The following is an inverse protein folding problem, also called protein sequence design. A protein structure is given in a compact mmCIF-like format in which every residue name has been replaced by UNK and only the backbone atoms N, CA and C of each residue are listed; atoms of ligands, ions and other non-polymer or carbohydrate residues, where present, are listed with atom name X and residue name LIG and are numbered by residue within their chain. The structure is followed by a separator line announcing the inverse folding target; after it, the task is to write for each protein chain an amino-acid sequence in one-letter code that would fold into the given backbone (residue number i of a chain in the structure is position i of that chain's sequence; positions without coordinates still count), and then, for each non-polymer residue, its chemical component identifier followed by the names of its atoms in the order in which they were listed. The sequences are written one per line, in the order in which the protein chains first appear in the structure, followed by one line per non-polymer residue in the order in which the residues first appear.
data_IF_331433715208
#
_entry.id   IF_331433715208
#
_cell.length_a   1.000
_cell.length_b   1.000
_cell.length_c   1.000
_cell.angle_alpha   90.00
_cell.angle_beta   90.00
_cell.angle_gamma   90.00
#
_symmetry.space_group_name_H-M   'P 1'
#
loop_
_entity.id
_entity.type
_entity.pdbx_description
1 polymer ?
#
# COMPACT_ATOMS: atom_id res chain seq x y z
N UNK A 1 -19.85 -5.17 -1.31
CA UNK A 1 -19.39 -4.22 -1.71
C UNK A 1 -19.11 -4.19 -3.34
N UNK A 2 -19.58 -3.52 -4.46
CA UNK A 2 -19.67 -3.99 -5.46
C UNK A 2 -18.46 -3.76 -6.34
N UNK A 3 -18.25 -4.78 -7.38
CA UNK A 3 -16.53 -4.12 -8.16
C UNK A 3 -16.67 -2.60 -8.85
N UNK A 4 -17.47 -2.23 -8.54
CA UNK A 4 -17.91 -0.90 -9.22
C UNK A 4 -17.28 0.39 -8.33
N UNK A 5 -17.46 0.09 -6.97
CA UNK A 5 -16.83 0.58 -5.93
C UNK A 5 -15.40 0.55 -5.89
N UNK A 6 -14.57 -0.30 -6.46
CA UNK A 6 -13.31 -0.60 -6.32
C UNK A 6 -12.18 0.34 -7.39
N UNK A 7 -11.76 1.19 -6.62
CA UNK A 7 -11.04 2.13 -7.54
C UNK A 7 -10.50 1.88 -9.10
N UNK A 8 -9.68 0.52 -9.09
CA UNK A 8 -9.29 -0.37 -10.28
C UNK A 8 -10.70 0.01 -11.53
N UNK A 9 -11.69 -0.31 -10.99
CA UNK A 9 -13.08 -0.36 -12.02
C UNK A 9 -13.89 1.10 -12.13
N UNK A 10 -13.25 1.76 -11.28
CA UNK A 10 -13.79 3.61 -11.33
C UNK A 10 -14.37 3.56 -12.63
N UNK A 11 -15.72 4.26 -12.31
CA UNK A 11 -16.51 5.00 -13.81
C UNK A 11 -16.58 3.75 -15.09
N UNK A 12 -16.81 2.17 -14.59
CA UNK A 12 -17.45 1.47 -15.60
C UNK A 12 -18.77 1.30 -14.53
N UNK A 13 -19.63 1.02 -15.18
CA UNK A 13 -20.65 -0.41 -15.54
C UNK A 13 -20.93 -1.38 -14.92
N UNK A 14 -21.63 -2.03 -14.25
CA UNK A 14 -21.25 -3.51 -13.67
C UNK A 14 -21.43 -4.64 -14.92
N UNK A 15 -22.30 -4.10 -16.43
CA UNK A 15 -21.91 -4.98 -17.46
C UNK A 15 -20.91 -5.00 -18.04
N UNK A 16 -20.15 -3.49 -18.47
CA UNK A 16 -18.87 -3.39 -18.78
C UNK A 16 -18.06 -4.55 -18.21
N UNK A 17 -18.06 -4.05 -16.59
CA UNK A 17 -16.63 -4.92 -15.32
C UNK A 17 -17.01 -6.24 -16.05
N UNK A 18 -18.53 -6.99 -16.25
CA UNK A 18 -18.51 -8.42 -16.34
C UNK A 18 -17.73 -8.81 -17.95
N UNK A 19 -18.07 -7.99 -18.94
CA UNK A 19 -17.36 -8.21 -20.17
C UNK A 19 -15.80 -8.00 -20.23
N UNK A 20 -15.10 -6.68 -19.48
CA UNK A 20 -14.16 -6.95 -19.18
C UNK A 20 -13.00 -7.83 -18.16
N UNK A 21 -14.05 -8.18 -17.36
CA UNK A 21 -13.71 -10.13 -16.60
C UNK A 21 -13.14 -11.20 -17.61
N UNK A 22 -14.43 -11.21 -18.21
CA UNK A 22 -13.84 -12.15 -19.52
C UNK A 22 -13.13 -12.42 -20.30
N UNK A 23 -12.74 -10.97 -20.75
CA UNK A 23 -11.72 -10.55 -21.69
C UNK A 23 -10.46 -10.79 -21.43
N UNK A 24 -9.94 -9.98 -19.66
CA UNK A 24 -9.00 -10.72 -19.08
C UNK A 24 -8.92 -11.63 -18.26
N UNK A 25 -9.45 -13.11 -18.79
CA UNK A 25 -9.52 -14.17 -17.88
C UNK A 25 -9.61 -13.82 -16.75
N UNK A 26 -10.42 -13.64 -15.89
CA UNK A 26 -10.01 -12.96 -14.43
C UNK A 26 -10.31 -14.32 -13.99
N UNK A 27 -9.97 -14.59 -12.68
CA UNK A 27 -9.96 -15.44 -12.22
C UNK A 27 -10.13 -15.36 -10.69
N UNK A 28 -11.07 -16.05 -9.70
CA UNK A 28 -11.46 -15.78 -8.43
C UNK A 28 -11.04 -16.95 -7.61
N UNK A 29 -10.22 -16.35 -6.37
CA UNK A 29 -9.33 -17.16 -5.59
C UNK A 29 -9.49 -16.87 -4.16
N UNK A 30 -9.85 -18.11 -3.38
CA UNK A 30 -10.25 -17.94 -2.20
C UNK A 30 -9.12 -18.81 -1.43
N UNK A 31 -8.56 -17.72 0.08
CA UNK A 31 -7.17 -18.68 0.71
C UNK A 31 -7.54 -18.18 2.25
N UNK A 32 -7.10 -19.69 2.74
CA UNK A 32 -7.09 -19.04 4.14
C UNK A 32 -6.06 -18.27 4.44
N UNK A 33 -5.82 -17.73 6.18
CA UNK A 33 -5.02 -17.27 6.84
C UNK A 33 -4.15 -17.85 6.71
N UNK A 34 -3.02 -17.23 6.24
CA UNK A 34 -1.60 -17.70 6.69
C UNK A 34 -1.04 -18.35 5.26
N UNK A 35 -1.73 -18.04 4.38
CA UNK A 35 -1.95 -19.00 2.91
C UNK A 35 -1.03 -17.80 1.59
N UNK A 36 -0.04 -18.55 0.91
CA UNK A 36 0.63 -17.52 0.65
C UNK A 36 -0.13 -17.15 -1.02
N UNK A 37 -0.60 -15.85 -1.43
CA UNK A 37 -1.07 -15.87 -2.14
C UNK A 37 0.13 -15.50 -3.60
N UNK A 38 0.47 -14.83 -3.31
CA UNK A 38 1.88 -14.70 -4.81
C UNK A 38 3.45 -15.02 -3.32
N UNK A 39 4.45 -15.52 -3.87
CA UNK A 39 5.66 -16.02 -3.76
C UNK A 39 6.89 -14.99 -3.91
N UNK A 40 7.65 -14.35 -2.82
CA UNK A 40 8.96 -14.31 -3.22
C UNK A 40 9.94 -15.09 -4.29
N UNK A 41 10.42 -14.48 -5.52
CA UNK A 41 11.70 -15.12 -6.56
C UNK A 41 10.47 -15.77 -7.81
N UNK A 42 9.30 -15.88 -7.39
CA UNK A 42 8.15 -15.98 -8.53
C UNK A 42 8.15 -15.21 -9.53
N UNK A 43 7.84 -14.87 -10.96
CA UNK A 43 7.13 -13.50 -11.53
C UNK A 43 5.90 -13.96 -11.42
N UNK A 44 4.79 -12.68 -11.78
CA UNK A 44 3.50 -12.41 -12.48
C UNK A 44 3.47 -12.18 -13.45
N UNK A 45 2.01 -12.30 -13.77
CA UNK A 45 1.27 -11.15 -14.73
C UNK A 45 0.54 -10.53 -14.29
N UNK A 46 -0.17 -11.15 -13.14
CA UNK A 46 -1.39 -10.98 -12.36
C UNK A 46 -1.54 -9.89 -11.56
N UNK A 47 -2.06 -9.26 -11.51
CA UNK A 47 -2.49 -8.18 -10.42
C UNK A 47 -3.55 -8.90 -9.57
N UNK A 48 -3.47 -8.32 -8.24
CA UNK A 48 -4.52 -9.02 -7.23
C UNK A 48 -5.24 -7.85 -7.16
N UNK A 49 -6.57 -8.29 -6.91
CA UNK A 49 -7.71 -7.03 -6.28
C UNK A 49 -8.52 -8.14 -5.24
N UNK A 50 -8.21 -7.38 -4.14
CA UNK A 50 -8.71 -7.82 -2.58
C UNK A 50 -10.44 -7.50 -2.41
N UNK A 51 -11.07 -8.55 -2.68
CA UNK A 51 -12.68 -8.64 -2.81
C UNK A 51 -13.18 -8.67 -1.06
N UNK A 52 -12.46 -9.36 -0.39
CA UNK A 52 -12.62 -9.57 0.86
C UNK A 52 -11.42 -9.98 1.68
N UNK A 53 -11.55 -10.06 2.87
CA UNK A 53 -10.39 -10.23 3.86
C UNK A 53 -9.38 -9.06 3.91
N UNK A 54 -7.52 -9.92 4.07
CA UNK A 54 -6.72 -9.04 4.09
C UNK A 54 -5.52 -9.09 3.70
N UNK A 55 -4.23 -8.76 2.82
CA UNK A 55 -3.10 -9.58 2.35
C UNK A 55 -2.24 -8.71 3.19
N UNK A 56 -1.38 -9.62 3.42
CA UNK A 56 0.06 -8.67 4.10
C UNK A 56 1.17 -9.17 3.09
N UNK A 57 1.55 -7.45 2.66
CA UNK A 57 2.79 -7.47 1.96
C UNK A 57 4.17 -8.23 2.87
N UNK A 58 4.59 -8.92 2.27
CA UNK A 58 6.13 -9.35 3.80
C UNK A 58 7.13 -9.66 2.77
N UNK A 59 8.41 -9.31 3.45
CA UNK A 59 9.38 -9.73 2.79
C UNK A 59 10.26 -10.56 3.94
N UNK A 60 10.47 -12.01 3.44
CA UNK A 60 11.47 -12.44 4.54
C UNK A 60 12.90 -12.10 4.46
N UNK A 61 13.45 -11.72 4.94
CA UNK A 61 15.63 -11.89 5.31
C UNK A 61 15.98 -13.34 5.36
N UNK A 62 17.55 -13.66 4.83
CA UNK A 62 17.93 -15.27 4.69
C UNK A 62 18.06 -15.93 5.88
N UNK A 63 17.75 -14.73 7.62
CA UNK A 63 17.87 -15.35 8.80
C UNK A 63 16.77 -15.54 9.32
N UNK A 64 15.86 -15.44 8.17
CA UNK A 64 14.25 -15.98 8.20
C UNK A 64 13.40 -15.32 9.48
N UNK A 65 13.63 -13.95 9.17
CA UNK A 65 13.01 -12.56 9.80
C UNK A 65 12.14 -12.15 8.99
N UNK A 66 10.85 -12.15 9.50
CA UNK A 66 9.66 -11.26 8.41
C UNK A 66 9.29 -10.03 8.52
N UNK A 67 9.27 -9.53 7.84
CA UNK A 67 9.10 -7.37 8.03
C UNK A 67 7.69 -7.78 7.18
N UNK A 68 7.20 -6.72 7.98
CA UNK A 68 5.29 -6.83 6.92
C UNK A 68 6.05 -5.00 6.41
N UNK A 69 6.01 -5.09 5.18
CA UNK A 69 5.96 -4.23 4.39
C UNK A 69 4.95 -2.86 3.73
N UNK A 70 3.51 -3.68 4.08
CA UNK A 70 2.40 -3.38 3.64
C UNK A 70 0.95 -4.04 3.95
N UNK A 71 -0.34 -3.37 3.33
CA UNK A 71 -1.51 -4.57 3.23
C UNK A 71 -2.06 -4.03 2.28
N UNK A 72 -2.99 -5.20 2.02
CA UNK A 72 -3.82 -4.57 1.33
C UNK A 72 -5.38 -4.99 1.79
N UNK A 73 -5.94 -4.15 1.65
CA UNK A 73 -7.57 -4.80 2.23
C UNK A 73 -8.33 -4.39 1.48
N UNK A 74 -9.95 -4.92 1.37
CA UNK A 74 -11.06 -5.17 0.42
C UNK A 74 -10.64 -3.81 -1.05
N UNK A 75 -10.87 -3.82 -1.98
CA UNK A 75 -10.68 -3.00 -2.87
C UNK A 75 -9.62 -2.62 -3.64
N UNK A 76 -8.49 -2.81 -2.50
CA UNK A 76 -7.32 -2.50 -2.70
C UNK A 76 -6.50 -3.22 -4.22
N UNK A 77 -5.11 -2.69 -4.80
CA UNK A 77 -4.40 -3.65 -5.67
C UNK A 77 -3.64 -4.12 -5.43
N UNK A 78 -2.60 -5.16 -5.51
CA UNK A 78 -1.82 -5.45 -5.19
C UNK A 78 -1.00 -6.21 -6.27
N UNK A 79 0.17 -6.31 -6.65
CA UNK A 79 1.11 -6.76 -7.20
C UNK A 79 1.65 -6.10 -8.35
N UNK A 80 0.97 -5.03 -9.15
CA UNK A 80 0.72 -3.91 -9.61
C UNK A 80 2.16 -3.65 -10.55
N UNK A 81 3.33 -3.64 -9.63
CA UNK A 81 4.51 -3.11 -10.52
C UNK A 81 5.16 -4.56 -10.44
N UNK A 82 4.86 -5.60 -10.46
CA UNK A 82 6.19 -7.09 -10.75
C UNK A 82 4.90 -7.08 -12.00
N UNK A 83 3.41 -7.39 -12.09
CA UNK A 83 2.59 -7.94 -13.03
C UNK A 83 2.79 -6.62 -14.25
N UNK A 84 3.31 -5.86 -14.41
CA UNK A 84 3.17 -4.49 -15.34
C UNK A 84 4.78 -4.70 -15.82
N UNK A 85 6.10 -5.68 -15.75
CA UNK A 85 7.07 -5.92 -15.93
C UNK A 85 7.18 -7.04 -16.28
N UNK A 86 6.81 -7.73 -17.40
CA UNK A 86 7.20 -9.40 -17.94
C UNK A 86 8.50 -9.99 -17.59
N UNK A 87 8.37 -10.71 -16.17
CA UNK A 87 9.69 -11.45 -15.92
C UNK A 87 10.12 -11.25 -14.93
N UNK A 88 9.41 -9.98 -14.18
CA UNK A 88 10.39 -9.42 -13.03
C UNK A 88 9.75 -10.39 -11.60
N UNK A 89 10.85 -11.24 -11.31
CA UNK A 89 10.52 -11.82 -10.00
C UNK A 89 10.27 -11.03 -8.73
N UNK A 90 9.07 -11.89 -7.89
CA UNK A 90 8.91 -10.68 -6.90
C UNK A 90 9.83 -10.40 -5.80
N UNK A 91 9.96 -9.30 -5.25
CA UNK A 91 11.52 -9.42 -4.21
C UNK A 91 10.03 -9.52 -2.60
N UNK A 92 9.02 -9.75 -2.64
CA UNK A 92 8.13 -9.69 -1.93
C UNK A 92 7.26 -10.59 -1.99
N UNK A 93 6.76 -11.38 -0.87
CA UNK A 93 5.31 -12.54 -0.20
C UNK A 93 4.20 -11.76 -0.48
N UNK A 94 2.93 -12.49 -0.91
CA UNK A 94 1.77 -11.27 -0.55
C UNK A 94 1.02 -12.52 -0.09
N UNK A 95 0.78 -12.53 1.59
CA UNK A 95 -0.11 -13.67 2.57
C UNK A 95 -1.28 -13.28 2.71
N UNK A 96 -2.46 -14.13 2.88
CA UNK A 96 -3.57 -14.06 3.14
C UNK A 96 -3.00 -13.64 4.75
N UNK A 97 -4.04 -12.64 5.31
CA UNK A 97 -3.92 -12.30 7.01
C UNK A 97 -5.06 -13.12 7.52
N UNK A 98 -6.17 -13.28 7.03
CA UNK A 98 -7.32 -13.83 7.32
C UNK A 98 -8.12 -14.31 6.27
N UNK A 99 -9.52 -15.11 6.57
CA UNK A 99 -9.63 -15.76 5.28
C UNK A 99 -10.27 -14.84 4.18
N UNK A 100 -9.18 -14.25 2.93
CA UNK A 100 -8.81 -13.91 1.58
C UNK A 100 -9.56 -14.07 0.51
N UNK A 101 -10.47 -13.59 -0.27
CA UNK A 101 -11.08 -13.45 -1.41
C UNK A 101 -10.42 -12.39 -2.38
N UNK A 102 -9.61 -13.35 -3.61
CA UNK A 102 -8.68 -12.37 -4.64
C UNK A 102 -9.45 -12.84 -6.04
N UNK A 103 -9.37 -11.28 -6.32
CA UNK A 103 -9.97 -11.12 -7.74
C UNK A 103 -8.44 -11.26 -8.61
N UNK A 104 -7.93 -12.00 -9.25
CA UNK A 104 -7.09 -11.90 -10.31
C UNK A 104 -7.23 -11.54 -11.69
N UNK A 105 -6.83 -9.97 -12.78
CA UNK A 105 -6.58 -9.92 -13.51
C UNK A 105 -5.43 -9.90 -14.08
N UNK A 106 -5.04 -10.66 -15.54
CA UNK A 106 -3.87 -10.34 -16.37
C UNK A 106 -3.81 -9.76 -16.75
N UNK A 107 -2.52 -8.57 -16.53
CA UNK A 107 -2.47 -7.25 -17.17
C UNK A 107 -1.53 -7.60 -18.15
N UNK A 108 -0.90 -8.84 -18.88
CA UNK A 108 -0.38 -9.01 -20.44
C UNK A 108 -1.80 -8.72 -21.58
N UNK A 109 -2.67 -9.23 -20.45
CA UNK A 109 -4.01 -8.67 -21.51
C UNK A 109 -4.56 -7.68 -21.91
N UNK A 110 -4.54 -6.78 -20.75
CA UNK A 110 -4.66 -5.66 -20.33
C UNK A 110 -3.88 -4.79 -21.15
N UNK A 111 -2.74 -5.00 -21.40
CA UNK A 111 -1.46 -4.11 -22.27
C UNK A 111 -1.70 -4.47 -23.65
N UNK A 112 -2.25 -5.67 -23.89
CA UNK A 112 -2.38 -5.79 -25.65
C UNK A 112 -3.55 -5.09 -26.26
N UNK A 113 -3.59 -4.50 -27.66
CA UNK A 113 -4.99 -4.57 -28.20
C UNK A 113 -6.05 -5.71 -28.11
N UNK A 114 -7.05 -5.21 -27.39
CA UNK A 114 -8.56 -5.91 -27.15
C UNK A 114 -8.77 -6.26 -28.79
N UNK A 115 -9.01 -7.26 -29.27
CA UNK A 115 -9.96 -7.96 -30.16
C UNK A 115 -10.80 -7.70 -30.49
N UNK A 116 -11.70 -7.53 -29.29
CA UNK A 116 -13.35 -6.97 -29.34
C UNK A 116 -13.71 -5.39 -29.23
N UNK A 117 -11.95 -4.79 -29.46
CA UNK A 117 -12.56 -2.96 -29.59
C UNK A 117 -13.07 -2.25 -28.27
N UNK A 118 -13.08 -2.99 -26.89
CA UNK A 118 -13.88 -3.05 -25.90
C UNK A 118 -13.13 -1.40 -25.24
N UNK A 119 -14.12 -0.55 -25.10
CA UNK A 119 -13.95 0.70 -24.60
C UNK A 119 -13.04 1.21 -23.22
N UNK A 120 -13.69 -0.40 -22.74
CA UNK A 120 -13.55 0.06 -21.10
C UNK A 120 -12.37 -0.43 -20.68
N UNK A 121 -11.05 -0.92 -21.88
CA UNK A 121 -9.73 -1.12 -21.56
C UNK A 121 -9.05 -0.08 -21.77
N UNK A 122 -9.12 1.12 -21.97
CA UNK A 122 -8.69 2.33 -21.67
C UNK A 122 -9.38 2.77 -20.16
N UNK A 123 -10.02 2.37 -20.14
CA UNK A 123 -10.17 3.24 -18.60
C UNK A 123 -9.72 2.13 -17.48
N UNK A 124 -9.65 0.81 -17.64
CA UNK A 124 -8.77 0.14 -16.88
C UNK A 124 -7.36 0.58 -16.85
N UNK A 125 -6.62 0.49 -17.99
CA UNK A 125 -5.46 1.23 -17.80
C UNK A 125 -5.23 2.58 -17.29
N UNK A 126 -6.07 3.39 -17.33
CA UNK A 126 -6.00 4.94 -16.80
C UNK A 126 -6.12 4.26 -15.18
N UNK A 127 -7.40 3.63 -14.98
CA UNK A 127 -7.40 3.47 -13.40
C UNK A 127 -5.95 2.67 -12.69
N UNK A 128 -5.88 1.91 -13.73
CA UNK A 128 -4.57 1.13 -13.35
C UNK A 128 -3.22 1.99 -12.58
N UNK A 129 -3.04 2.84 -13.85
CA UNK A 129 -1.80 4.11 -13.92
C UNK A 129 -1.94 4.82 -12.36
N UNK A 130 -3.46 5.11 -12.53
CA UNK A 130 -3.77 6.45 -11.04
C UNK A 130 -3.25 5.23 -9.97
N UNK A 131 -3.70 4.65 -9.75
CA UNK A 131 -2.82 3.44 -8.42
C UNK A 131 -1.58 3.22 -8.60
N UNK A 132 -1.09 2.95 -9.64
CA UNK A 132 0.85 2.68 -9.40
C UNK A 132 1.14 4.07 -9.28
N UNK A 133 0.86 5.26 -9.94
CA UNK A 133 1.09 6.73 -9.51
C UNK A 133 0.74 6.84 -7.97
N UNK A 134 -0.17 7.03 -7.19
CA UNK A 134 -0.80 6.94 -6.02
C UNK A 134 0.30 5.86 -5.10
N UNK A 135 0.72 4.86 -5.32
CA UNK A 135 1.38 4.12 -4.68
C UNK A 135 3.16 4.68 -4.82
N UNK A 136 3.54 5.05 -5.96
CA UNK A 136 4.69 5.71 -6.31
C UNK A 136 4.94 6.63 -5.53
N UNK A 137 4.01 7.58 -5.69
CA UNK A 137 4.18 9.16 -4.67
C UNK A 137 3.89 8.55 -3.01
N UNK A 138 3.27 7.73 -2.55
CA UNK A 138 3.24 7.07 -1.19
C UNK A 138 4.72 6.94 -0.85
N UNK A 139 5.63 5.65 -1.40
CA UNK A 139 6.68 5.55 -1.73
C UNK A 139 7.91 6.77 -1.75
N UNK A 140 7.67 7.30 -2.75
CA UNK A 140 8.45 8.71 -2.64
C UNK A 140 8.18 10.26 -1.20
N UNK A 141 7.09 10.07 -0.90
CA UNK A 141 6.91 10.23 0.68
C UNK A 141 7.61 9.87 1.64
N UNK A 142 7.66 8.51 1.63
CA UNK A 142 8.46 8.00 2.51
C UNK A 142 9.74 8.11 2.85
N UNK A 143 10.73 7.88 1.17
CA UNK A 143 11.43 7.95 1.35
C UNK A 143 12.52 9.73 1.80
N UNK A 144 11.16 10.59 2.07
CA UNK A 144 11.59 12.37 2.48
C UNK A 144 11.62 11.77 3.84
N UNK A 145 10.78 11.09 4.37
CA UNK A 145 10.72 11.06 6.00
C UNK A 145 11.57 10.21 6.33
N UNK A 146 12.28 9.16 6.09
CA UNK A 146 12.89 8.00 6.03
C UNK A 146 14.93 8.96 5.81
N UNK A 147 15.06 10.04 4.67
CA UNK A 147 16.27 10.07 4.33
C UNK A 147 16.90 10.69 5.90
N UNK A 148 16.28 11.30 7.20
CA UNK A 148 17.41 11.46 7.87
C UNK A 148 17.94 10.74 8.70
N UNK A 149 18.98 11.19 8.89
CA UNK A 149 20.41 9.84 9.40
C UNK A 149 19.70 9.72 11.15
N UNK A 150 18.96 10.39 12.07
CA UNK A 150 18.32 11.23 12.87
C UNK A 150 17.04 10.51 13.42
N UNK A 151 16.59 9.79 14.30
CA UNK A 151 15.16 9.79 14.79
C UNK A 151 14.12 10.67 14.75
N UNK A 152 14.81 12.02 15.49
CA UNK A 152 14.78 13.28 15.37
C UNK A 152 14.23 14.03 14.15
N UNK A 153 15.18 13.73 13.33
CA UNK A 153 14.93 14.10 11.81
C UNK A 153 13.61 13.82 10.74
N UNK A 154 13.54 12.85 11.00
CA UNK A 154 12.80 11.57 10.48
C UNK A 154 11.00 11.90 11.19
N UNK A 155 11.23 12.30 12.57
CA UNK A 155 9.79 12.39 13.18
C UNK A 155 9.50 13.65 12.46
N UNK A 156 10.52 14.94 12.66
CA UNK A 156 9.88 16.63 12.51
C UNK A 156 9.69 16.49 11.01
N UNK A 157 10.39 15.62 10.12
CA UNK A 157 10.15 15.20 8.76
C UNK A 157 8.71 15.37 8.64
N UNK A 158 8.13 14.33 8.88
CA UNK A 158 6.70 13.40 8.73
C UNK A 158 5.74 14.78 9.83
N UNK A 159 6.02 14.71 10.45
CA UNK A 159 5.10 15.70 11.37
C UNK A 159 4.83 17.04 11.04
N UNK A 160 5.77 17.30 10.45
CA UNK A 160 5.77 18.92 9.35
C UNK A 160 5.11 18.76 8.11
N UNK A 161 5.09 17.34 6.87
CA UNK A 161 4.11 17.29 6.14
C UNK A 161 2.27 16.40 7.05
N UNK A 162 2.00 16.11 8.18
CA UNK A 162 1.14 15.73 8.95
C UNK A 162 0.76 17.44 9.22
N UNK A 163 1.05 18.54 10.11
CA UNK A 163 0.94 19.35 10.06
C UNK A 163 0.47 20.53 8.80
N UNK A 164 1.30 20.52 7.84
CA UNK A 164 1.01 21.64 6.24
C UNK A 164 -0.23 20.42 6.20
N UNK A 165 -0.66 19.49 5.67
CA UNK A 165 -1.70 18.78 5.11
C UNK A 165 -3.06 18.97 5.88
N UNK A 166 -3.18 19.12 7.31
CA UNK A 166 -4.16 19.72 8.63
C UNK A 166 -4.30 20.74 8.48
N UNK A 167 -3.96 21.58 8.37
CA UNK A 167 -3.48 23.44 8.04
C UNK A 167 -3.28 23.46 9.52
N UNK A 168 -2.97 22.48 10.00
CA UNK A 168 -2.88 23.11 11.84
C UNK A 168 -1.77 22.53 12.38
N UNK A 169 -0.70 22.88 13.71
CA UNK A 169 0.13 21.97 14.19
C UNK A 169 -0.23 21.32 15.00
N UNK A 170 -1.65 20.96 15.53
CA UNK A 170 -2.34 19.78 16.09
C UNK A 170 -2.55 18.99 14.99
N UNK A 171 -2.39 17.50 14.92
CA UNK A 171 -2.96 16.85 13.76
C UNK A 171 -3.09 15.26 14.56
N UNK A 172 -3.75 14.31 13.79
CA UNK A 172 -4.06 13.00 13.89
C UNK A 172 -3.09 12.01 13.41
N UNK A 173 -2.57 10.99 13.67
CA UNK A 173 -1.96 9.85 12.58
C UNK A 173 -2.78 8.90 12.27
N UNK A 174 -2.50 7.92 11.55
CA UNK A 174 -3.12 7.07 11.02
C UNK A 174 -2.36 5.90 11.64
N UNK A 175 -1.51 5.67 12.20
CA UNK A 175 -0.10 5.21 12.82
C UNK A 175 -0.53 4.98 14.30
N UNK A 176 -0.18 3.44 15.01
CA UNK A 176 0.14 3.24 16.57
C UNK A 176 1.73 3.24 16.23
N UNK A 177 2.50 3.14 17.77
CA UNK A 177 3.98 3.24 17.87
C UNK A 177 4.36 2.53 16.89
N UNK A 178 3.79 1.21 17.06
CA UNK A 178 5.26 -0.11 16.26
C UNK A 178 4.78 0.58 14.54
N UNK A 179 3.51 0.85 14.78
CA UNK A 179 3.68 1.23 12.81
C UNK A 179 4.26 2.52 12.94
N UNK A 180 4.16 3.60 13.30
CA UNK A 180 5.02 4.57 13.28
C UNK A 180 6.43 4.03 13.38
N UNK A 181 7.29 2.91 14.17
CA UNK A 181 8.27 2.88 13.74
C UNK A 181 8.76 2.33 12.70
N UNK A 182 7.59 1.21 11.89
CA UNK A 182 7.93 0.73 10.70
C UNK A 182 7.97 1.19 9.50
N UNK A 183 7.43 2.21 10.07
CA UNK A 183 7.28 3.88 8.47
C UNK A 183 8.15 4.78 8.29
N UNK A 184 8.47 5.18 9.89
CA UNK A 184 10.05 5.95 10.05
C UNK A 184 11.36 4.68 9.73
N UNK A 185 11.27 3.88 9.77
CA UNK A 185 12.33 2.52 9.50
C UNK A 185 13.09 2.91 10.91
N UNK A 186 12.60 2.56 12.04
CA UNK A 186 13.58 3.24 13.10
C UNK A 186 13.00 2.09 14.18
N UNK A 187 13.88 1.57 15.31
CA UNK A 187 13.79 0.76 16.17
C UNK A 187 11.88 1.42 17.15
N UNK A 188 11.20 0.62 17.76
CA UNK A 188 10.09 1.55 18.33
C UNK A 188 10.74 1.93 19.58
N UNK A 189 11.43 1.06 20.40
CA UNK A 189 12.24 1.96 21.68
C UNK A 189 13.01 3.17 21.65
N UNK A 190 13.68 2.76 20.31
CA UNK A 190 14.83 4.09 20.30
C UNK A 190 13.81 5.54 20.04
N UNK A 191 12.51 5.09 19.17
CA UNK A 191 11.84 6.05 18.49
C UNK A 191 10.73 6.55 19.64
N UNK A 192 10.28 5.87 20.94
CA UNK A 192 10.09 5.92 21.78
C UNK A 192 10.37 7.16 23.00
N UNK A 193 11.91 6.76 22.94
CA UNK A 193 12.83 7.25 24.23
C UNK A 193 12.87 8.55 23.25
N UNK A 194 13.00 9.26 22.03
CA UNK A 194 13.42 10.26 21.43
C UNK A 194 12.04 11.08 21.66
N UNK A 195 10.81 10.56 21.42
CA UNK A 195 9.83 11.46 21.46
C UNK A 195 9.30 11.67 22.67
N UNK A 196 9.99 11.06 23.95
CA UNK A 196 9.35 11.30 25.13
C UNK A 196 10.40 12.36 25.38
N UNK A 197 12.04 12.72 25.07
CA UNK A 197 12.89 13.72 25.08
C UNK A 197 12.37 14.68 24.04
N UNK A 198 11.74 14.63 23.22
CA UNK A 198 11.32 15.96 22.12
C UNK A 198 10.35 16.62 22.86
N UNK A 199 8.97 15.65 23.86
CA UNK A 199 8.45 16.31 24.54
C UNK A 199 8.91 17.29 25.56
N UNK A 200 9.70 16.53 26.80
CA UNK A 200 10.53 17.42 27.55
C UNK A 200 10.88 18.44 26.95
N UNK A 201 11.80 18.31 25.99
CA UNK A 201 12.04 19.69 25.45
C UNK A 201 11.21 20.54 24.97
N UNK A 202 9.84 20.56 25.40
CA UNK A 202 8.71 21.16 24.71
C UNK A 202 8.70 21.68 23.08
N UNK A 203 9.27 20.45 22.58
CA UNK A 203 9.36 20.43 20.98
C UNK A 203 7.92 20.09 20.16
N UNK A 204 7.10 19.15 21.36
CA UNK A 204 6.41 18.27 20.75
C UNK A 204 5.32 17.85 22.11
N UNK A 205 3.81 17.93 21.89
CA UNK A 205 3.04 17.70 23.02
C UNK A 205 2.25 16.49 21.94
N UNK A 206 1.97 14.89 22.89
CA UNK A 206 1.37 14.00 22.07
C UNK A 206 0.71 13.61 23.43
N UNK A 207 -1.04 12.76 22.80
CA UNK A 207 -1.30 11.75 23.41
C UNK A 207 -1.94 10.79 22.32
N UNK A 208 -1.70 9.70 22.55
CA UNK A 208 -1.32 8.34 21.91
C UNK A 208 -1.25 8.63 20.11
N UNK A 209 -2.28 9.29 18.99
CA UNK A 209 -1.63 9.16 17.90
C UNK A 209 -1.73 10.64 17.67
N UNK A 210 -2.63 11.39 18.58
CA UNK A 210 -2.66 13.20 18.48
C UNK A 210 -1.43 13.69 18.60
N UNK A 211 -0.86 14.81 17.83
CA UNK A 211 0.35 15.32 18.27
C UNK A 211 0.23 16.44 17.85
N UNK A 212 1.02 17.17 18.59
CA UNK A 212 0.77 18.92 18.53
C UNK A 212 2.65 19.75 18.34
N UNK A 213 2.97 20.17 17.22
CA UNK A 213 3.80 20.42 17.16
C UNK A 213 3.65 22.04 18.27
N UNK A 214 4.76 22.71 18.76
CA UNK A 214 5.37 23.84 19.49
C UNK A 214 6.18 24.62 18.49
N UNK A 215 5.33 26.04 18.16
CA UNK A 215 5.78 26.37 17.56
C UNK A 215 7.06 27.37 18.27
N UNK A 216 8.76 27.04 17.72
CA UNK A 216 9.49 27.90 18.68
C UNK A 216 9.31 29.55 18.30
N UNK A 217 9.25 30.25 19.43
CA UNK A 217 9.15 31.73 19.50
C UNK A 217 10.44 32.40 18.84
#
# INVERSE_FOLDING_TARGET
MNLSDMRIFRGMEEKDIQDLLQCLSAARKKYRKGEAILREGEPTEQIGVVLSGMVLIESDDLWGNRSVLGSAAPGAVFAEAYACIPGEPLLISAIAAEETEVLFLNVGKVLSVCTNACPFHGKLVRNLLEVCAQKSLQLSRRILHTGSKSIRGRLLSYFSECAKKSGSSAFRIPYNRQQLADYLSVDRSAMCNELSRMRREGLIEYERNRFSLKKSE
#
